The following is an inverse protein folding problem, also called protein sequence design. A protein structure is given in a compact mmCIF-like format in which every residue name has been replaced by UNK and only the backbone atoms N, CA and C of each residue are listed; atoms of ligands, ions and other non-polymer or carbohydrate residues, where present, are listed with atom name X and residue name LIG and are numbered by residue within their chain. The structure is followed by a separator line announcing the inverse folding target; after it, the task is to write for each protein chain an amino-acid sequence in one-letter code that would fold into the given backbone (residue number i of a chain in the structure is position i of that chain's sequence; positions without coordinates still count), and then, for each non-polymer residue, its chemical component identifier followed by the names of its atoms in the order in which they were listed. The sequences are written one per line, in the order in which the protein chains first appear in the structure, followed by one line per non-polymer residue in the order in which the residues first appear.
data_IF_964403891523
#
_entry.id   IF_964403891523
#
_cell.length_a   1.000
_cell.length_b   1.000
_cell.length_c   1.000
_cell.angle_alpha   90.00
_cell.angle_beta   90.00
_cell.angle_gamma   90.00
#
_symmetry.space_group_name_H-M   'P 1'
#
loop_
_entity.id
_entity.type
_entity.pdbx_description
1 polymer ?
#
# COMPACT_ATOMS: atom_id res chain seq x y z
N UNK A 1 5.04 -6.45 -27.37
CA UNK A 1 3.89 -6.85 -27.36
C UNK A 1 2.73 -5.44 -26.98
N UNK A 2 1.84 -5.45 -27.65
CA UNK A 2 0.57 -4.51 -27.78
C UNK A 2 -0.22 -4.61 -26.24
N UNK A 3 -0.38 -3.22 -25.49
CA UNK A 3 -1.79 -3.57 -24.40
C UNK A 3 -2.73 -3.49 -24.80
N UNK A 4 -3.76 -5.23 -25.01
CA UNK A 4 -5.12 -5.35 -25.09
C UNK A 4 -6.12 -4.15 -24.38
N UNK A 5 -6.48 -3.28 -25.56
CA UNK A 5 -7.31 -2.33 -24.31
C UNK A 5 -8.62 -2.87 -24.57
N UNK A 6 -9.61 -2.74 -23.50
CA UNK A 6 -10.85 -2.33 -23.47
C UNK A 6 -11.75 -1.90 -24.37
N UNK A 7 -12.81 -1.75 -24.95
CA UNK A 7 -13.76 -1.39 -25.56
C UNK A 7 -14.34 -0.17 -25.09
N UNK A 8 -14.21 1.56 -25.57
CA UNK A 8 -14.33 2.34 -24.64
C UNK A 8 -15.91 2.53 -24.11
N UNK A 9 -16.89 1.96 -24.70
CA UNK A 9 -18.21 1.92 -24.82
C UNK A 9 -18.46 1.07 -23.44
N UNK A 10 -17.65 0.20 -22.77
CA UNK A 10 -18.17 -0.96 -21.81
C UNK A 10 -17.21 -0.38 -20.73
N UNK A 11 -16.20 0.99 -20.57
CA UNK A 11 -15.61 1.58 -19.60
C UNK A 11 -16.06 1.89 -18.02
N UNK A 12 -16.16 1.26 -17.16
CA UNK A 12 -17.43 1.83 -16.11
C UNK A 12 -16.63 2.87 -15.09
N UNK A 13 -15.76 3.95 -15.53
CA UNK A 13 -14.75 4.68 -14.53
C UNK A 13 -14.78 5.33 -13.07
N UNK A 14 -16.20 5.46 -13.04
CA UNK A 14 -16.96 6.01 -11.99
C UNK A 14 -17.10 5.07 -10.60
N UNK A 15 -17.67 3.53 -11.56
CA UNK A 15 -17.95 2.69 -10.51
C UNK A 15 -16.50 1.99 -9.67
N UNK A 16 -15.61 1.91 -10.91
CA UNK A 16 -14.43 1.39 -11.11
C UNK A 16 -13.21 2.33 -9.45
N UNK A 17 -13.50 3.54 -9.74
CA UNK A 17 -13.28 4.40 -8.80
C UNK A 17 -13.92 4.25 -7.53
N UNK A 18 -15.27 3.85 -7.22
CA UNK A 18 -15.55 3.65 -6.48
C UNK A 18 -15.63 2.40 -5.26
N UNK A 19 -14.65 1.84 -6.57
CA UNK A 19 -14.99 0.12 -5.80
C UNK A 19 -13.13 0.48 -5.76
N UNK A 20 -12.58 1.05 -6.38
CA UNK A 20 -10.99 1.54 -5.51
C UNK A 20 -10.87 2.35 -3.88
N UNK A 21 -11.92 3.20 -3.66
CA UNK A 21 -12.01 3.57 -2.99
C UNK A 21 -12.78 2.62 -1.61
N UNK A 22 -13.62 1.95 -1.73
CA UNK A 22 -14.11 0.72 -0.78
C UNK A 22 -13.26 -0.49 -0.63
N UNK A 23 -12.73 -0.64 -1.22
CA UNK A 23 -11.30 -2.03 -1.94
C UNK A 23 -10.70 -1.37 -1.32
N UNK A 24 -10.16 0.07 -1.39
CA UNK A 24 -8.73 0.38 -0.67
C UNK A 24 -8.84 0.40 1.05
N UNK A 25 -9.82 0.85 1.45
CA UNK A 25 -10.03 0.71 2.74
C UNK A 25 -10.19 -0.24 3.58
N UNK A 26 -10.70 -1.21 3.00
CA UNK A 26 -10.66 -2.81 3.45
C UNK A 26 -9.53 -3.40 3.09
N UNK A 27 -8.59 -3.36 2.29
CA UNK A 27 -7.66 -3.82 1.81
C UNK A 27 -6.37 -2.97 3.16
N UNK A 28 -6.67 -1.91 3.09
CA UNK A 28 -5.50 -1.37 4.44
C UNK A 28 -5.20 -2.34 6.08
N UNK A 29 -6.85 -1.84 5.76
CA UNK A 29 -6.88 -2.43 7.28
C UNK A 29 -6.88 -4.27 7.27
N UNK A 30 -6.80 -5.32 6.12
CA UNK A 30 -6.13 -6.52 5.95
C UNK A 30 -4.57 -6.42 6.17
N UNK A 31 -4.18 -5.24 5.82
CA UNK A 31 -2.65 -5.40 5.31
C UNK A 31 -2.17 -5.04 6.67
N UNK A 32 -2.63 -3.93 7.46
CA UNK A 32 -2.45 -3.87 9.06
C UNK A 32 -2.70 -5.06 9.78
N UNK A 33 -3.54 -5.96 9.73
CA UNK A 33 -3.77 -7.44 9.97
C UNK A 33 -2.86 -8.41 9.90
N UNK A 34 -2.37 -8.10 8.61
CA UNK A 34 -0.87 -9.13 8.15
C UNK A 34 0.34 -8.78 8.80
N UNK A 35 0.30 -7.16 9.19
CA UNK A 35 1.99 -7.33 9.79
C UNK A 35 1.76 -7.52 11.10
N UNK A 36 0.33 -8.07 12.07
CA UNK A 36 0.33 -8.43 13.37
C UNK A 36 1.04 -9.99 12.98
N UNK A 37 1.09 -10.85 12.35
CA UNK A 37 1.95 -12.51 12.52
C UNK A 37 3.21 -12.28 11.99
N UNK A 38 3.25 -11.34 10.72
CA UNK A 38 4.22 -10.82 9.96
C UNK A 38 4.89 -9.58 10.02
N UNK A 39 5.49 -8.86 11.02
CA UNK A 39 6.15 -7.51 11.26
C UNK A 39 6.72 -7.38 10.07
N UNK A 40 6.43 -6.07 9.57
CA UNK A 40 7.29 -5.68 8.35
C UNK A 40 8.62 -5.14 8.57
N UNK A 41 9.21 -4.59 9.76
CA UNK A 41 10.28 -4.17 10.71
C UNK A 41 10.35 -4.63 12.09
N UNK A 42 11.48 -5.14 12.91
CA UNK A 42 11.50 -4.85 13.90
C UNK A 42 11.49 -4.13 14.90
N UNK A 43 10.65 -3.84 16.41
CA UNK A 43 10.40 -2.77 17.12
C UNK A 43 11.33 -1.25 16.92
N UNK A 44 13.04 -1.58 17.00
CA UNK A 44 13.56 -0.73 17.03
C UNK A 44 13.88 -0.15 15.33
N UNK A 45 13.67 -0.64 14.29
CA UNK A 45 13.55 0.07 13.03
C UNK A 45 11.83 0.70 12.63
N UNK A 46 11.23 0.49 13.49
CA UNK A 46 10.53 0.86 13.30
C UNK A 46 9.75 2.49 14.42
N UNK A 47 10.78 2.31 15.09
CA UNK A 47 10.73 3.61 16.00
C UNK A 47 11.08 4.93 15.01
N UNK A 48 10.81 5.37 14.21
CA UNK A 48 10.40 6.26 13.13
C UNK A 48 10.24 5.71 11.98
N UNK A 49 8.96 4.99 11.65
CA UNK A 49 8.51 4.12 10.59
C UNK A 49 8.63 4.96 9.34
N UNK A 50 8.71 4.33 7.91
CA UNK A 50 8.84 4.97 6.72
C UNK A 50 7.69 6.08 6.48
N UNK A 51 6.51 6.01 6.49
CA UNK A 51 5.75 7.17 6.70
C UNK A 51 6.02 8.50 7.07
N UNK A 52 6.25 7.97 8.57
CA UNK A 52 6.92 9.48 9.46
C UNK A 52 8.37 9.90 9.19
N UNK A 53 9.34 9.19 8.34
CA UNK A 53 10.57 9.47 7.79
C UNK A 53 10.39 10.10 6.62
N UNK A 54 9.56 9.71 5.66
CA UNK A 54 8.64 10.65 4.16
C UNK A 54 8.60 11.95 5.14
N UNK A 55 7.26 12.11 5.84
CA UNK A 55 7.06 13.47 6.26
C UNK A 55 8.28 14.25 7.15
N UNK A 56 9.07 13.66 7.71
CA UNK A 56 10.19 14.93 8.52
C UNK A 56 11.15 15.08 6.89
N UNK A 57 11.48 14.12 5.90
CA UNK A 57 12.07 14.03 4.76
C UNK A 57 11.47 15.44 4.26
N UNK A 58 10.15 15.66 4.19
CA UNK A 58 9.25 16.91 3.31
C UNK A 58 9.35 17.82 4.70
N UNK A 59 9.68 18.15 5.82
CA UNK A 59 9.50 19.26 6.77
C UNK A 59 8.96 19.25 7.79
N UNK A 60 7.91 18.13 8.13
CA UNK A 60 6.97 18.00 9.10
C UNK A 60 8.10 17.40 10.51
N UNK A 61 8.04 18.28 11.71
CA UNK A 61 8.78 18.10 12.82
C UNK A 61 8.26 16.98 13.17
N UNK A 62 9.04 16.37 14.11
CA UNK A 62 9.50 14.99 14.57
C UNK A 62 8.10 14.61 16.00
N UNK A 63 8.09 15.71 16.51
CA UNK A 63 6.67 16.01 17.28
C UNK A 63 5.61 15.70 17.26
N UNK A 64 5.10 16.30 15.54
CA UNK A 64 3.92 16.14 15.25
C UNK A 64 4.16 14.43 14.42
N UNK A 65 4.94 13.91 13.28
CA UNK A 65 5.37 12.54 13.18
C UNK A 65 5.15 11.53 14.57
N UNK A 66 5.24 11.64 15.38
CA UNK A 66 5.29 10.89 16.28
C UNK A 66 4.04 11.25 17.36
N UNK A 67 3.13 11.81 16.99
CA UNK A 67 1.98 11.84 17.86
C UNK A 67 0.72 10.62 17.42
N UNK A 68 0.41 9.63 18.76
CA UNK A 68 0.28 8.85 19.00
C UNK A 68 -1.41 8.71 19.55
N UNK A 69 -1.77 7.28 19.52
CA UNK A 69 -3.20 7.41 20.48
C UNK A 69 -2.60 6.44 21.59
N UNK A 70 -2.73 6.67 22.78
CA UNK A 70 -2.52 5.76 24.02
C UNK A 70 -4.07 5.16 23.98
N UNK A 71 -3.96 3.97 24.12
CA UNK A 71 -5.38 3.31 24.75
C UNK A 71 -5.02 2.03 25.65
N UNK A 72 -5.64 2.46 26.95
CA UNK A 72 -5.39 0.98 28.05
C UNK A 72 -3.94 1.00 28.42
N UNK A 73 -3.37 1.96 28.38
CA UNK A 73 -1.94 2.33 28.37
C UNK A 73 -0.38 1.74 27.69
N UNK A 74 -1.02 1.08 26.95
CA UNK A 74 -0.59 0.60 25.31
C UNK A 74 -0.46 1.69 24.51
N UNK A 75 1.14 2.10 24.10
CA UNK A 75 1.61 3.11 23.03
C UNK A 75 0.82 2.63 21.28
N UNK A 76 -0.14 3.36 20.70
CA UNK A 76 -0.74 2.99 19.75
C UNK A 76 0.16 3.70 18.23
N UNK A 77 -0.07 3.52 17.64
CA UNK A 77 0.57 4.08 16.16
C UNK A 77 0.69 4.81 15.74
N UNK A 78 1.62 5.72 15.04
CA UNK A 78 1.44 6.92 14.96
C UNK A 78 0.38 7.71 14.00
N UNK A 79 -0.41 8.29 14.56
CA UNK A 79 -1.69 9.07 13.43
C UNK A 79 -1.32 9.60 12.13
N UNK A 80 0.04 10.02 11.99
CA UNK A 80 0.85 10.21 10.63
C UNK A 80 0.62 8.69 9.69
N UNK A 81 1.40 7.74 10.67
CA UNK A 81 1.34 6.26 9.81
C UNK A 81 -0.03 5.90 9.46
N UNK A 82 -1.10 5.97 9.88
CA UNK A 82 -2.62 5.59 9.41
C UNK A 82 -2.77 6.37 8.34
N UNK A 83 -2.62 7.87 8.59
CA UNK A 83 -3.56 8.97 7.32
C UNK A 83 -2.03 8.76 6.14
N UNK A 84 -1.35 8.45 6.34
CA UNK A 84 -0.13 8.26 4.81
C UNK A 84 -0.37 6.72 4.55
N UNK A 85 -0.41 5.47 5.66
CA UNK A 85 -0.84 4.24 4.70
C UNK A 85 -2.31 3.76 3.82
N UNK A 86 -3.58 4.90 4.76
CA UNK A 86 -4.81 4.81 4.28
C UNK A 86 -4.83 5.59 2.73
N UNK A 87 -3.98 6.96 3.10
CA UNK A 87 -3.82 7.08 1.72
C UNK A 87 -3.25 7.10 0.57
N UNK A 88 -2.21 6.28 0.58
CA UNK A 88 -1.44 5.31 -0.26
C UNK A 88 -2.35 4.31 -0.90
N UNK A 89 -2.76 4.14 0.25
CA UNK A 89 -3.91 2.10 0.46
C UNK A 89 -5.50 2.96 -1.16
N UNK A 90 -6.01 4.04 -0.65
CA UNK A 90 -6.80 4.23 -1.30
C UNK A 90 -6.32 4.75 -2.72
N UNK A 91 -5.52 5.45 -2.45
CA UNK A 91 -5.11 6.05 -3.98
C UNK A 91 -4.53 5.12 -4.97
N UNK A 92 -3.81 3.89 -4.64
CA UNK A 92 -3.35 2.91 -5.67
C UNK A 92 -4.31 2.10 -5.68
N UNK A 93 -5.50 1.89 -4.69
CA UNK A 93 -6.77 1.04 -5.07
C UNK A 93 -7.81 1.93 -6.07
N UNK A 94 -7.50 3.35 -6.38
CA UNK A 94 -8.08 3.76 -7.05
C UNK A 94 -7.30 3.72 -8.64
N UNK A 95 -6.61 4.09 -8.97
CA UNK A 95 -5.66 4.36 -9.78
C UNK A 95 -5.39 2.59 -10.19
N UNK A 96 -5.52 1.71 -9.45
CA UNK A 96 -5.79 0.22 -10.02
C UNK A 96 -6.59 -0.03 -10.95
N UNK A 97 -7.77 0.08 -10.22
CA UNK A 97 -9.19 -0.22 -10.69
C UNK A 97 -9.71 0.56 -11.94
N UNK A 98 -9.36 1.84 -11.67
CA UNK A 98 -9.19 2.70 -13.15
C UNK A 98 -8.55 2.44 -14.43
N UNK A 99 -7.03 1.80 -14.41
CA UNK A 99 -6.21 1.45 -15.24
C UNK A 99 -6.67 -0.16 -15.65
N UNK A 100 -7.89 -1.15 -14.57
CA UNK A 100 -8.52 -2.34 -14.95
C UNK A 100 -9.60 -1.77 -15.89
N UNK A 101 -9.92 -1.06 -15.74
CA UNK A 101 -10.83 -0.46 -16.83
C UNK A 101 -10.37 -0.24 -18.48
N UNK A 102 -8.98 -0.14 -18.27
CA UNK A 102 -8.87 0.41 -19.55
C UNK A 102 -7.87 -0.95 -20.16
N UNK A 103 -7.00 -1.54 -19.29
CA UNK A 103 -6.05 -2.44 -19.29
C UNK A 103 -6.13 -3.55 -18.59
N UNK A 104 -7.20 -4.37 -19.41
CA UNK A 104 -7.63 -5.79 -18.26
C UNK A 104 -6.15 -6.57 -17.57
N UNK A 105 -5.18 -6.20 -18.48
CA UNK A 105 -4.21 -7.50 -18.09
C UNK A 105 -3.13 -6.79 -16.55
N UNK A 106 -3.57 -5.85 -16.08
CA UNK A 106 -3.08 -5.21 -14.94
C UNK A 106 -3.66 -5.94 -13.88
N UNK A 107 -5.15 -6.68 -14.30
CA UNK A 107 -5.51 -7.79 -13.01
C UNK A 107 -5.32 -8.97 -13.20
N UNK A 108 -3.44 -9.40 -13.99
CA UNK A 108 -3.42 -11.06 -13.79
C UNK A 108 -2.96 -11.60 -12.36
N UNK A 109 -2.89 -12.74 -11.96
CA UNK A 109 -3.29 -13.08 -10.51
C UNK A 109 -3.68 -12.39 -9.98
N UNK A 110 -5.53 -12.32 -9.87
CA UNK A 110 -6.37 -11.28 -9.34
C UNK A 110 -5.57 -10.18 -8.90
N UNK A 111 -4.69 -9.07 -9.39
CA UNK A 111 -4.02 -8.07 -8.99
C UNK A 111 -2.95 -8.11 -8.68
N UNK A 112 -2.57 -9.39 -7.72
CA UNK A 112 -1.33 -9.71 -7.37
C UNK A 112 0.30 -9.19 -8.27
N UNK A 113 -0.05 -9.52 -9.51
CA UNK A 113 1.00 -9.23 -10.07
C UNK A 113 0.86 -7.68 -10.05
N UNK A 114 0.26 -6.80 -10.05
CA UNK A 114 0.36 -5.12 -10.32
C UNK A 114 0.95 -4.75 -8.58
N UNK A 115 0.58 -5.50 -7.53
CA UNK A 115 0.74 -5.07 -6.05
C UNK A 115 2.04 -5.64 -5.82
N UNK A 116 2.90 -6.63 -6.74
CA UNK A 116 4.03 -7.42 -7.22
C UNK A 116 5.03 -5.77 -7.69
N UNK A 117 4.43 -5.62 -8.74
CA UNK A 117 4.83 -3.92 -8.71
C UNK A 117 5.13 -3.01 -8.01
N UNK A 118 4.09 -2.54 -7.49
CA UNK A 118 4.29 -1.49 -6.20
C UNK A 118 4.99 -1.95 -5.58
N UNK A 119 5.07 -3.17 -5.16
CA UNK A 119 6.28 -3.58 -3.57
C UNK A 119 7.86 -3.11 -3.87
N UNK A 120 8.08 -3.68 -6.05
CA UNK A 120 9.21 -3.58 -6.08
C UNK A 120 9.40 -1.76 -6.35
N UNK A 121 8.60 -1.25 -6.84
CA UNK A 121 8.85 0.09 -7.14
C UNK A 121 8.89 0.93 -6.10
N UNK A 122 7.88 0.76 -5.03
CA UNK A 122 8.60 1.44 -3.79
C UNK A 122 9.33 1.12 -2.53
N UNK A 123 9.10 -0.31 -1.74
CA UNK A 123 10.12 -0.57 -1.16
C UNK A 123 11.74 -1.17 -1.66
N UNK A 124 11.47 -1.69 -2.76
CA UNK A 124 13.14 -1.89 -3.33
C UNK A 124 13.54 -0.58 -3.79
N UNK A 125 13.04 0.12 -4.81
CA UNK A 125 13.58 0.91 -5.16
C UNK A 125 13.07 2.12 -5.20
N UNK A 126 12.41 2.85 -4.98
CA UNK A 126 11.88 4.67 -4.85
C UNK A 126 12.58 5.01 -3.18
N UNK A 127 11.68 4.14 -2.54
CA UNK A 127 12.29 4.50 -0.79
C UNK A 127 13.96 4.47 -0.42
N UNK A 128 14.12 3.67 -0.85
CA UNK A 128 15.63 3.52 -0.89
C UNK A 128 16.40 4.84 -1.24
N UNK A 129 16.23 5.01 -2.61
CA UNK A 129 16.83 6.17 -3.56
C UNK A 129 16.58 7.37 -2.52
N UNK A 130 14.96 7.66 -2.14
CA UNK A 130 14.79 8.84 -1.18
C UNK A 130 15.37 8.83 0.23
N UNK A 131 16.20 7.93 0.39
CA UNK A 131 16.65 7.38 1.98
C UNK A 131 15.91 6.89 2.98
N UNK A 132 14.36 7.26 2.30
CA UNK A 132 13.03 6.41 3.65
C UNK A 132 13.24 5.74 4.18
N UNK A 133 13.80 4.50 3.53
CA UNK A 133 13.99 2.60 4.18
C UNK A 133 16.26 2.92 3.56
N UNK A 134 16.62 1.74 4.40
CA UNK A 134 17.46 1.54 4.18
C UNK A 134 18.21 1.07 2.48
N UNK A 135 19.35 0.33 1.96
CA UNK A 135 18.90 -0.42 0.81
C UNK A 135 18.42 -1.31 1.09
N UNK A 136 17.72 -2.15 -0.07
CA UNK A 136 17.24 -3.52 -0.21
C UNK A 136 18.28 -4.63 0.34
N UNK A 137 19.79 -4.20 0.30
CA UNK A 137 20.39 -5.40 0.58
C UNK A 137 21.22 -5.24 2.16
N UNK A 138 20.41 -4.40 2.79
CA UNK A 138 20.84 -3.99 4.13
C UNK A 138 19.48 -4.00 5.22
N UNK A 139 18.67 -4.32 5.00
CA UNK A 139 17.12 -4.52 5.11
C UNK A 139 17.45 -6.83 5.23
N UNK A 140 16.18 -6.45 6.01
CA UNK A 140 16.66 -8.12 6.75
C UNK A 140 15.63 -9.06 5.96
N UNK A 141 15.17 -10.03 5.34
CA UNK A 141 15.19 -10.88 4.40
C UNK A 141 13.41 -11.02 4.82
N UNK A 142 12.99 -10.77 6.44
CA UNK A 142 12.04 -11.32 6.93
C UNK A 142 11.33 -10.28 6.31
N UNK A 143 11.35 -8.82 6.31
CA UNK A 143 10.60 -7.20 6.11
C UNK A 143 10.22 -7.50 4.68
N UNK A 144 11.41 -7.79 3.70
CA UNK A 144 10.92 -8.34 2.51
C UNK A 144 9.61 -9.20 2.18
N UNK A 145 9.74 -10.39 2.97
CA UNK A 145 8.71 -11.36 2.34
C UNK A 145 7.33 -10.42 3.37
N UNK A 146 7.89 -10.20 4.20
CA UNK A 146 6.52 -9.55 4.87
C UNK A 146 5.65 -8.87 3.95
N UNK A 147 6.75 -7.61 3.56
CA UNK A 147 6.12 -6.44 2.48
C UNK A 147 5.67 -7.04 1.39
N UNK A 148 6.23 -8.09 0.59
CA UNK A 148 5.66 -8.22 -0.47
C UNK A 148 4.41 -9.69 -0.43
N UNK A 149 4.10 -10.24 0.10
CA UNK A 149 3.12 -10.97 0.45
C UNK A 149 1.96 -9.66 0.61
N UNK A 150 2.64 -8.86 1.77
CA UNK A 150 1.34 -8.10 2.24
C UNK A 150 1.18 -7.09 1.20
N UNK A 151 1.61 -6.84 -0.16
CA UNK A 151 1.36 -6.40 -1.36
C UNK A 151 0.13 -7.28 -2.24
N UNK A 152 0.52 -8.52 -2.32
CA UNK A 152 -0.09 -9.43 -2.71
C UNK A 152 -1.20 -8.96 -2.38
N UNK A 153 -1.67 -9.77 -1.29
CA UNK A 153 -2.83 -9.68 -0.74
C UNK A 153 -3.24 -8.69 -0.67
N UNK A 154 -3.27 -7.50 -0.47
CA UNK A 154 -3.45 -5.91 -0.28
C UNK A 154 -4.42 -6.08 -1.73
N UNK A 155 -3.45 -6.01 -2.64
CA UNK A 155 -4.20 -5.86 -4.36
C UNK A 155 -4.92 -7.10 -4.67
N UNK A 156 -5.10 -8.38 -4.01
CA UNK A 156 -6.07 -9.60 -4.22
C UNK A 156 -7.62 -8.56 -3.54
N UNK A 157 -7.56 -8.27 -1.97
CA UNK A 157 -8.90 -7.70 -1.37
C UNK A 157 -9.35 -6.46 -2.37
N UNK A 158 -8.40 -5.69 -3.60
CA UNK A 158 -9.00 -4.39 -4.04
C UNK A 158 -9.66 -5.03 -5.00
N UNK A 159 -9.19 -5.85 -5.69
CA UNK A 159 -9.52 -7.05 -7.14
C UNK A 159 -10.76 -8.03 -6.53
N UNK A 160 -10.86 -8.03 -5.75
CA UNK A 160 -12.23 -9.01 -5.24
C UNK A 160 -13.47 -7.58 -5.34
N UNK A 161 -13.21 -6.37 -4.33
CA UNK A 161 -14.11 -5.48 -4.47
C UNK A 161 -13.96 -5.00 -5.96
N UNK A 162 -13.30 -4.78 -6.95
CA UNK A 162 -13.81 -4.32 -7.85
C UNK A 162 -14.53 -4.84 -9.01
N UNK A 163 -14.11 -6.61 -8.59
CA UNK A 163 -15.09 -7.33 -9.82
C UNK A 163 -15.98 -7.56 -9.31
N UNK A 164 -16.92 -7.68 -7.69
CA UNK A 164 -18.12 -8.08 -7.33
C UNK A 164 -18.41 -6.66 -7.51
N UNK A 165 -18.73 -5.58 -7.72
CA UNK A 165 -19.20 -3.59 -7.62
C UNK A 165 -18.55 -3.32 -9.30
N UNK A 166 -18.53 -3.95 -10.27
CA UNK A 166 -18.59 -3.53 -11.51
C UNK A 166 -19.26 -4.37 -12.27
#
# INVERSE_FOLDING_TARGET
MALIQTNPKRRKYGVAALAGVLGGIVSAIVKFGWEVPLPPRTPVRNATNPPQQLLQQLGVPESVTHLSYTYNGNEGLPWISFIVHFAFAIGFAVIYCVLAERFPQIKLWQGAAFGIVVYVGFHVILMPLMGTVPAPWDQPFAEHLSEFFGHIIWLWVIEIFRRDLR
#
